data_IF_459161320486
#
_entry.id   IF_459161320486
#
_cell.length_a   1.000
_cell.length_b   1.000
_cell.length_c   1.000
_cell.angle_alpha   90.00
_cell.angle_beta   90.00
_cell.angle_gamma   90.00
#
_symmetry.space_group_name_H-M   'P 1'
#
loop_
_entity.id
_entity.type
_entity.pdbx_description
1 polymer ?
#
# COMPACT_ATOMS: atom_id res chain seq x y z
N UNK A 1 -8.78 8.02 -3.93
CA UNK A 1 -7.65 8.74 -3.58
C UNK A 1 -6.75 8.02 -3.03
N UNK A 2 -5.50 8.70 -3.33
CA UNK A 2 -4.04 7.93 -3.68
C UNK A 2 -3.42 8.85 -2.95
N UNK A 3 -2.38 8.18 -1.79
CA UNK A 3 -1.13 9.58 -1.34
C UNK A 3 -1.61 10.45 -0.65
N UNK A 4 -2.48 10.23 0.27
CA UNK A 4 -2.52 10.73 1.26
C UNK A 4 -2.03 10.46 2.73
N UNK A 5 -1.31 9.11 2.46
CA UNK A 5 -0.40 8.45 3.66
C UNK A 5 0.79 9.79 3.52
N UNK A 6 1.48 10.33 2.24
CA UNK A 6 2.67 10.92 2.24
C UNK A 6 2.87 12.16 2.52
N UNK A 7 1.44 12.93 3.51
CA UNK A 7 1.17 14.03 3.60
C UNK A 7 1.15 14.07 5.64
N UNK A 8 1.03 12.89 5.72
CA UNK A 8 0.70 12.70 7.20
C UNK A 8 1.70 13.70 8.47
N UNK A 9 2.74 13.74 7.77
CA UNK A 9 3.94 14.02 9.14
C UNK A 9 4.35 15.23 8.14
N UNK A 10 4.02 16.69 7.41
CA UNK A 10 3.90 17.83 7.36
C UNK A 10 3.03 18.67 7.92
N UNK A 11 3.79 19.97 8.04
CA UNK A 11 3.45 21.05 9.06
C UNK A 11 2.24 21.76 8.57
N UNK A 12 2.27 21.79 6.94
CA UNK A 12 1.30 21.69 5.80
C UNK A 12 0.66 21.28 5.17
N UNK A 13 -0.55 20.73 5.06
CA UNK A 13 -1.30 19.78 4.22
C UNK A 13 -1.62 20.53 2.45
N UNK A 14 -0.62 19.77 1.63
CA UNK A 14 -1.15 20.06 -0.08
C UNK A 14 -2.48 19.83 -0.21
N UNK A 15 -3.18 21.10 -0.24
CA UNK A 15 -4.51 21.27 -1.02
C UNK A 15 -4.72 20.64 -1.82
N UNK A 16 -5.64 20.47 -2.54
CA UNK A 16 -6.38 19.80 -3.86
C UNK A 16 -6.27 21.05 -5.01
N UNK A 17 -5.15 20.69 -5.66
CA UNK A 17 -5.02 21.37 -7.06
C UNK A 17 -6.57 20.92 -8.27
N UNK A 18 -6.48 21.97 -9.43
CA UNK A 18 -6.94 21.86 -10.28
C UNK A 18 -8.92 21.02 -10.25
N UNK A 19 -9.65 21.22 -9.04
CA UNK A 19 -10.83 20.84 -8.43
C UNK A 19 -11.61 21.13 -9.45
N UNK A 20 -11.58 22.48 -10.48
CA UNK A 20 -12.42 22.82 -10.95
C UNK A 20 -12.37 22.03 -12.51
N UNK A 21 -11.50 21.10 -12.70
CA UNK A 21 -11.59 19.83 -13.87
C UNK A 21 -12.91 18.78 -12.77
N UNK A 22 -12.79 18.61 -11.77
CA UNK A 22 -13.65 17.61 -11.53
C UNK A 22 -15.18 18.28 -12.41
N UNK A 23 -15.79 19.45 -12.05
CA UNK A 23 -16.97 19.88 -12.89
C UNK A 23 -16.81 19.89 -14.11
N UNK A 24 -15.37 20.57 -14.90
CA UNK A 24 -15.15 20.56 -16.74
C UNK A 24 -15.36 19.25 -16.88
N UNK A 25 -14.90 18.02 -16.26
CA UNK A 25 -14.71 16.24 -17.33
C UNK A 25 -15.98 15.79 -16.29
N UNK A 26 -16.66 16.35 -15.56
CA UNK A 26 -17.97 15.32 -14.65
C UNK A 26 -17.47 14.08 -14.11
N UNK A 27 -16.43 14.24 -13.32
CA UNK A 27 -15.48 13.61 -12.54
C UNK A 27 -16.21 12.90 -11.25
N UNK A 28 -16.10 12.07 -10.61
CA UNK A 28 -16.57 11.73 -9.26
C UNK A 28 -15.20 10.81 -8.65
N UNK A 29 -14.94 11.95 -7.81
CA UNK A 29 -14.24 11.71 -6.66
C UNK A 29 -14.98 11.07 -5.47
N UNK A 30 -14.36 9.88 -5.11
CA UNK A 30 -14.81 9.35 -3.82
C UNK A 30 -13.51 8.68 -3.16
N UNK A 31 -13.72 8.73 -2.06
CA UNK A 31 -12.69 8.39 -0.71
C UNK A 31 -13.96 6.60 -0.48
N UNK A 32 -12.88 6.06 0.39
CA UNK A 32 -13.74 4.69 0.62
C UNK A 32 -12.78 4.31 2.24
N UNK A 33 -12.97 3.88 2.99
CA UNK A 33 -13.04 2.97 3.66
C UNK A 33 -13.13 1.37 3.98
N UNK A 34 -12.22 0.66 3.69
CA UNK A 34 -11.75 -1.07 3.83
C UNK A 34 -13.03 -1.44 4.49
N UNK A 35 -12.66 -0.67 5.92
CA UNK A 35 -14.00 -1.27 6.86
C UNK A 35 -15.24 -1.24 6.18
N UNK A 36 -15.98 -0.41 5.59
CA UNK A 36 -17.07 -0.65 5.53
C UNK A 36 -17.58 -2.14 4.06
N UNK A 37 -16.55 -2.60 4.22
CA UNK A 37 -16.82 -3.58 3.22
C UNK A 37 -16.54 -4.97 3.79
N UNK A 38 -16.13 -5.14 4.78
CA UNK A 38 -16.19 -6.00 5.70
C UNK A 38 -16.43 -7.68 5.66
N UNK A 39 -18.12 -7.25 5.15
CA UNK A 39 -18.63 -8.62 5.03
C UNK A 39 -18.47 -8.80 3.41
N UNK A 40 -17.59 -8.05 2.62
CA UNK A 40 -17.33 -8.60 1.15
C UNK A 40 -15.76 -9.23 1.25
N UNK A 41 -14.80 -9.70 2.32
CA UNK A 41 -13.39 -9.82 2.33
C UNK A 41 -13.20 -11.14 2.17
N UNK A 42 -14.13 -12.24 2.69
CA UNK A 42 -13.66 -13.58 2.53
C UNK A 42 -14.18 -13.41 0.58
N UNK A 43 -14.89 -12.84 -0.23
CA UNK A 43 -15.39 -13.04 -1.44
C UNK A 43 -14.14 -12.16 -2.51
N UNK A 44 -13.32 -11.15 -1.33
CA UNK A 44 -12.51 -10.45 -2.42
C UNK A 44 -11.15 -11.55 -2.33
N UNK A 45 -10.85 -12.03 -0.74
CA UNK A 45 -9.58 -12.85 -0.60
C UNK A 45 -9.79 -14.04 -1.77
N UNK A 46 -10.47 -15.05 -1.74
CA UNK A 46 -10.87 -16.20 -2.93
C UNK A 46 -10.23 -15.32 -4.32
N UNK A 47 -10.71 -14.39 -4.44
CA UNK A 47 -10.86 -13.98 -5.78
C UNK A 47 -9.32 -13.31 -6.03
N UNK A 48 -8.66 -13.05 -5.57
CA UNK A 48 -7.54 -12.42 -5.22
C UNK A 48 -6.63 -13.32 -5.11
N UNK A 49 -6.52 -14.26 -4.58
CA UNK A 49 -6.14 -15.72 -4.33
C UNK A 49 -6.13 -16.37 -5.83
N UNK A 50 -6.83 -16.40 -6.43
CA UNK A 50 -6.75 -17.11 -7.61
C UNK A 50 -6.70 -16.43 -8.98
N UNK A 51 -6.35 -14.79 -8.56
CA UNK A 51 -5.45 -13.73 -9.68
C UNK A 51 -4.25 -13.79 -9.50
N UNK A 52 -3.60 -14.15 -8.48
CA UNK A 52 -2.24 -14.26 -7.53
C UNK A 52 -1.98 -15.38 -8.70
N UNK A 53 -2.82 -16.74 -8.07
CA UNK A 53 -2.06 -18.25 -8.83
C UNK A 53 -2.16 -18.39 -10.37
N UNK A 54 -3.04 -17.29 -10.77
CA UNK A 54 -3.40 -17.60 -12.56
C UNK A 54 -2.17 -16.59 -12.83
N UNK A 55 -1.38 -15.54 -12.16
CA UNK A 55 -0.35 -14.58 -12.82
C UNK A 55 -1.31 -13.51 -13.30
N UNK A 56 -2.38 -13.47 -13.12
CA UNK A 56 -2.96 -11.69 -13.87
C UNK A 56 -2.44 -10.74 -12.43
N UNK A 57 -2.47 -11.34 -11.32
CA UNK A 57 -1.68 -10.32 -10.18
C UNK A 57 -0.72 -10.63 -9.92
N UNK A 58 0.81 -9.31 -10.15
CA UNK A 58 1.64 -9.78 -10.01
C UNK A 58 2.40 -8.99 -8.38
N UNK A 59 2.80 -9.54 -7.30
CA UNK A 59 3.54 -9.00 -6.09
C UNK A 59 4.23 -7.88 -5.98
N UNK A 60 4.64 -7.04 -5.70
CA UNK A 60 6.14 -6.34 -5.98
C UNK A 60 6.09 -6.00 -4.12
N UNK A 61 7.12 -6.25 -3.45
CA UNK A 61 7.43 -6.36 -1.99
C UNK A 61 8.58 -5.83 -2.15
N UNK A 62 8.91 -4.61 -0.96
CA UNK A 62 10.06 -4.10 -0.57
C UNK A 62 10.29 -4.92 0.81
N UNK A 63 11.36 -5.71 0.71
CA UNK A 63 11.62 -6.52 2.00
C UNK A 63 12.85 -6.15 2.94
N UNK A 64 12.28 -5.71 3.92
CA UNK A 64 13.56 -5.18 5.22
C UNK A 64 13.70 -6.64 6.03
N UNK A 65 15.04 -7.09 5.99
CA UNK A 65 15.87 -8.32 6.75
C UNK A 65 15.87 -6.82 8.26
N UNK A 66 16.01 -8.20 9.05
CA UNK A 66 16.95 -7.66 10.23
C UNK A 66 15.50 -7.71 11.87
N UNK A 67 14.39 -8.42 11.68
CA UNK A 67 13.34 -8.17 12.23
C UNK A 67 12.75 -6.95 12.80
N UNK A 68 11.91 -6.68 13.76
CA UNK A 68 11.59 -5.92 14.71
C UNK A 68 12.07 -4.68 14.81
N UNK A 69 13.60 -4.63 14.80
CA UNK A 69 14.26 -3.44 15.27
C UNK A 69 14.41 -2.39 13.73
N UNK A 70 13.97 -3.32 12.49
CA UNK A 70 14.23 -2.28 11.06
C UNK A 70 12.28 -1.99 11.06
N UNK A 71 11.60 -2.23 11.83
CA UNK A 71 10.31 -1.63 11.60
C UNK A 71 10.30 0.21 11.99
N UNK A 72 10.92 1.02 12.76
CA UNK A 72 11.16 2.24 12.70
C UNK A 72 11.79 2.62 11.56
N UNK A 73 12.98 2.20 10.55
CA UNK A 73 13.55 2.83 9.48
C UNK A 73 12.06 2.25 8.53
N UNK A 74 11.52 1.38 8.23
CA UNK A 74 10.81 0.16 7.26
C UNK A 74 9.54 1.44 7.52
N UNK A 75 9.44 2.10 8.63
CA UNK A 75 7.91 3.46 8.52
C UNK A 75 8.05 4.32 7.96
N UNK A 76 9.49 4.68 8.44
CA UNK A 76 10.37 5.96 7.86
C UNK A 76 10.23 6.30 6.50
N UNK A 77 10.78 5.04 5.83
CA UNK A 77 11.03 4.90 4.23
C UNK A 77 9.55 4.83 3.63
N UNK A 78 8.62 4.34 4.27
CA UNK A 78 7.30 4.19 3.80
C UNK A 78 6.74 6.13 3.46
N UNK A 79 6.91 7.07 4.01
CA UNK A 79 6.32 8.26 4.22
C UNK A 79 7.47 8.98 3.29
N UNK A 80 9.24 8.34 3.30
CA UNK A 80 9.99 9.08 2.04
C UNK A 80 9.76 8.90 0.67
N UNK A 81 8.86 7.59 0.26
CA UNK A 81 8.40 6.73 -0.39
C UNK A 81 9.36 5.81 -1.05
N UNK A 82 10.70 5.27 -0.50
CA UNK A 82 11.12 5.03 -1.02
C UNK A 82 10.97 3.04 -1.61
N UNK A 83 9.67 3.01 -0.88
CA UNK A 83 9.00 1.52 -0.95
C UNK A 83 8.91 1.45 -2.59
N UNK A 84 9.01 -0.09 -3.60
CA UNK A 84 8.70 -0.44 -4.79
C UNK A 84 7.77 -1.18 -3.77
N UNK A 85 6.41 -0.70 -4.09
CA UNK A 85 5.37 -2.16 -3.54
C UNK A 85 5.46 -2.29 -2.28
N UNK A 86 4.57 -3.33 -1.51
CA UNK A 86 4.02 -3.21 -0.52
C UNK A 86 5.45 -3.80 0.24
N UNK A 87 5.57 -2.68 1.50
CA UNK A 87 6.75 -2.83 2.77
C UNK A 87 6.66 -4.02 3.71
N UNK A 88 8.00 -4.97 3.50
CA UNK A 88 7.51 -6.01 4.33
C UNK A 88 8.72 -6.32 5.55
N UNK A 89 8.88 -6.13 6.91
CA UNK A 89 9.99 -6.45 7.68
C UNK A 89 9.91 -7.94 8.27
N UNK A 90 10.69 -8.73 7.56
CA UNK A 90 10.61 -9.70 8.05
C UNK A 90 11.31 -10.67 9.57
N UNK A 91 11.32 -11.07 10.23
CA UNK A 91 11.88 -11.47 11.42
C UNK A 91 13.09 -12.40 10.92
N UNK A 92 13.93 -12.62 11.99
CA UNK A 92 15.41 -12.66 11.64
C UNK A 92 15.30 -14.42 10.94
N UNK A 93 14.37 -15.59 11.81
CA UNK A 93 14.28 -16.60 11.45
C UNK A 93 13.39 -16.67 9.94
N UNK A 94 13.19 -15.66 9.09
CA UNK A 94 12.28 -15.87 7.87
C UNK A 94 13.49 -15.54 6.72
N UNK A 95 15.00 -15.46 6.84
CA UNK A 95 15.54 -14.05 6.20
C UNK A 95 16.75 -15.38 5.03
N UNK A 96 16.05 -16.58 5.34
CA UNK A 96 16.64 -17.57 4.20
C UNK A 96 15.20 -17.90 3.44
N UNK A 97 14.03 -17.85 3.80
CA UNK A 97 12.53 -18.96 2.83
C UNK A 97 12.80 -17.55 2.13
N UNK A 98 13.01 -15.92 1.78
CA UNK A 98 12.61 -14.85 0.90
C UNK A 98 13.78 -14.67 -0.73
N UNK A 99 14.58 -15.87 -0.18
CA UNK A 99 15.77 -15.50 -1.15
C UNK A 99 15.55 -15.80 -2.56
N UNK A 100 14.34 -16.82 -2.81
CA UNK A 100 14.17 -17.17 -3.56
C UNK A 100 12.57 -17.06 -4.67
N UNK A 101 12.58 -16.18 -4.87
CA UNK A 101 11.03 -15.87 -5.80
C UNK A 101 11.54 -14.57 -6.65
#
# INVERSE_FOLDING_TARGET
>A
MCGAVSQHNGDQPYGLKNYLMITRMRIRMQGFIIFDFKDRFEEARAQLATWLKDGQIRSKDTIIRGGLRQAEHALSGLYSGINTGQSLVLPFSYTLAYTSA
#
